data_IF_091370940875
#
_entry.id   IF_091370940875
#
_cell.length_a   1.000
_cell.length_b   1.000
_cell.length_c   1.000
_cell.angle_alpha   90.00
_cell.angle_beta   90.00
_cell.angle_gamma   90.00
#
_symmetry.space_group_name_H-M   'P 1'
#
loop_
_entity.id
_entity.type
_entity.pdbx_description
1 polymer ?
#
# COMPACT_ATOMS: atom_id res chain seq x y z
N UNK A 1 -10.92 2.08 -3.97
CA UNK A 1 -10.89 2.24 -3.08
C UNK A 1 -8.88 1.70 -2.77
N UNK A 2 -8.80 0.18 -2.81
CA UNK A 2 -8.09 -0.43 -2.25
C UNK A 2 -6.54 0.63 -3.41
N UNK A 3 -6.11 0.56 -4.15
CA UNK A 3 -5.53 1.33 -5.24
C UNK A 3 -4.95 2.76 -4.17
N UNK A 4 -6.09 3.55 -4.30
CA UNK A 4 -5.60 4.98 -3.12
C UNK A 4 -5.23 4.67 -2.00
N UNK A 5 -5.61 3.61 -1.10
CA UNK A 5 -5.12 3.22 0.12
C UNK A 5 -3.57 2.66 -0.10
N UNK A 6 -3.34 1.82 -0.99
CA UNK A 6 -1.53 1.29 -1.79
C UNK A 6 -1.06 2.79 -1.73
N UNK A 7 -1.55 3.72 -2.67
CA UNK A 7 -1.17 4.99 -2.87
C UNK A 7 -0.44 5.73 -2.21
N UNK A 8 -1.88 6.08 -1.00
CA UNK A 8 -1.09 6.76 0.38
C UNK A 8 -0.30 5.73 1.34
N UNK A 9 -0.23 4.37 1.29
CA UNK A 9 0.67 4.17 2.16
C UNK A 9 2.09 4.20 1.15
N UNK A 10 2.41 4.18 0.04
CA UNK A 10 3.58 4.59 -0.69
C UNK A 10 3.95 6.15 -0.96
N UNK A 11 3.06 6.66 -0.60
CA UNK A 11 3.65 8.46 -0.28
C UNK A 11 4.04 8.48 1.14
N UNK A 12 3.76 7.79 2.02
CA UNK A 12 4.05 8.00 3.29
C UNK A 12 5.15 7.46 3.52
N UNK A 13 6.00 6.49 3.14
CA UNK A 13 7.16 5.44 3.15
C UNK A 13 8.46 5.57 1.96
N UNK A 14 8.14 5.78 0.62
CA UNK A 14 8.89 5.54 -0.08
C UNK A 14 9.93 6.59 -0.20
N UNK A 15 9.57 8.30 0.17
CA UNK A 15 10.77 8.87 0.29
C UNK A 15 11.91 9.41 1.28
N UNK A 16 11.50 7.68 2.15
CA UNK A 16 12.55 7.19 3.52
C UNK A 16 13.25 6.42 3.21
N UNK A 17 12.89 5.62 2.17
CA UNK A 17 13.64 4.58 1.91
C UNK A 17 15.20 4.64 1.14
N UNK A 18 16.41 3.51 1.78
CA UNK A 18 17.64 3.65 1.19
C UNK A 18 17.53 3.71 -0.38
N UNK A 19 18.47 4.52 -1.49
CA UNK A 19 18.78 4.30 -2.65
C UNK A 19 18.67 2.80 -3.01
N UNK A 20 17.73 2.58 -4.18
CA UNK A 20 17.75 1.21 -4.65
C UNK A 20 16.95 0.16 -3.76
N UNK A 21 16.25 0.31 -3.12
CA UNK A 21 14.58 -0.06 -2.37
C UNK A 21 13.68 0.70 -2.44
N UNK A 22 12.91 -0.28 -2.53
CA UNK A 22 11.03 -0.26 -2.94
C UNK A 22 10.46 -1.08 -1.91
N UNK A 23 8.94 -0.12 -1.83
CA UNK A 23 8.08 -0.96 -0.79
C UNK A 23 7.02 -1.92 -1.55
N UNK A 24 6.95 -3.05 -1.23
CA UNK A 24 6.04 -4.19 -1.97
C UNK A 24 4.90 -4.08 -0.64
N UNK A 25 3.52 -4.39 -1.40
CA UNK A 25 2.21 -4.53 -0.69
C UNK A 25 2.30 -6.47 -0.75
N UNK A 26 2.15 -6.60 0.89
CA UNK A 26 1.92 -8.12 0.60
C UNK A 26 1.12 -8.87 1.13
N UNK A 27 -0.25 -7.69 2.07
CA UNK A 27 -1.33 -8.69 2.56
C UNK A 27 -2.23 -6.81 2.50
N UNK A 28 -3.19 -7.41 2.38
CA UNK A 28 -4.16 -5.62 2.88
C UNK A 28 -5.62 -7.16 3.48
N UNK A 29 -6.06 -6.14 4.66
CA UNK A 29 -7.18 -6.41 5.42
C UNK A 29 -7.74 -5.32 5.43
N UNK A 30 -9.01 -5.08 4.53
CA UNK A 30 -10.20 -3.89 4.43
C UNK A 30 -11.18 -4.21 4.11
N UNK A 31 -12.15 -3.61 5.21
CA UNK A 31 -13.52 -3.62 5.36
C UNK A 31 -14.30 -2.18 4.51
N UNK A 32 -15.09 -2.37 3.77
CA UNK A 32 -15.48 -1.55 2.66
C UNK A 32 -17.32 -1.59 2.83
N UNK A 33 -17.66 -0.48 4.02
CA UNK A 33 -18.68 -0.22 4.88
C UNK A 33 -20.03 1.28 4.40
N UNK A 34 -19.42 1.91 3.31
CA UNK A 34 -20.55 2.36 2.18
C UNK A 34 -20.07 3.14 1.08
N UNK A 35 -20.86 3.66 0.47
CA UNK A 35 -20.64 3.72 -0.91
C UNK A 35 -20.41 4.96 -1.10
N UNK A 36 -19.57 5.62 -1.70
CA UNK A 36 -19.12 6.35 -2.95
C UNK A 36 -19.77 6.73 -3.89
N UNK A 37 -20.67 7.62 -4.34
CA UNK A 37 -21.21 8.05 -5.73
C UNK A 37 -19.67 8.31 -6.64
N UNK A 38 -20.19 8.32 -7.85
CA UNK A 38 -19.13 8.98 -8.84
C UNK A 38 -18.74 10.05 -9.19
N UNK A 39 -17.81 10.62 -9.16
CA UNK A 39 -17.29 12.42 -9.83
C UNK A 39 -17.30 12.80 -8.03
N UNK A 40 -17.21 11.79 -7.01
CA UNK A 40 -17.22 12.39 -5.34
C UNK A 40 -16.06 12.64 -5.11
N UNK A 41 -15.13 12.68 -4.03
CA UNK A 41 -13.67 12.99 -3.96
C UNK A 41 -13.35 11.91 -2.77
N UNK A 42 -12.36 10.91 -2.58
CA UNK A 42 -11.90 10.26 -1.84
C UNK A 42 -10.53 10.53 -1.30
N UNK A 43 -10.16 10.56 -0.08
CA UNK A 43 -9.12 10.49 0.50
C UNK A 43 -8.66 9.49 1.39
N UNK A 44 -7.66 8.52 1.12
CA UNK A 44 -6.51 7.35 1.73
C UNK A 44 -6.14 8.02 3.07
N UNK A 45 -5.63 7.99 4.05
CA UNK A 45 -5.56 7.86 4.78
C UNK A 45 -4.36 6.40 5.31
N UNK A 46 -2.87 6.65 5.27
CA UNK A 46 -1.87 5.14 5.71
C UNK A 46 -1.13 5.92 6.82
N UNK A 47 -1.56 5.11 8.36
CA UNK A 47 -0.60 5.43 9.27
C UNK A 47 0.30 4.27 9.66
N UNK A 48 2.02 4.83 9.31
CA UNK A 48 2.98 3.11 9.91
C UNK A 48 2.68 2.95 10.93
N UNK A 49 2.10 1.69 11.62
CA UNK A 49 2.09 2.23 13.00
C UNK A 49 2.74 0.77 13.78
N UNK A 50 3.68 0.01 12.89
CA UNK A 50 5.02 -0.61 13.39
C UNK A 50 5.92 -0.94 12.01
N UNK A 51 7.24 -0.69 12.80
CA UNK A 51 8.35 -1.48 12.06
C UNK A 51 8.83 -2.89 12.12
N UNK A 52 8.76 -3.71 11.80
CA UNK A 52 9.19 -5.17 12.28
C UNK A 52 10.39 -6.15 11.08
N UNK A 53 11.98 -5.37 10.91
CA UNK A 53 12.63 -5.81 10.31
C UNK A 53 12.44 -4.78 9.09
N UNK A 54 11.92 -5.66 7.63
CA UNK A 54 11.71 -5.28 6.51
C UNK A 54 10.01 -4.82 6.24
N UNK A 55 9.34 -5.06 7.39
CA UNK A 55 7.78 -5.18 7.29
C UNK A 55 7.30 -4.06 7.86
N UNK A 56 6.75 -3.20 7.01
CA UNK A 56 5.89 -2.24 7.48
C UNK A 56 4.33 -2.89 7.73
N UNK A 57 3.43 -2.19 8.83
CA UNK A 57 2.86 -1.99 9.26
C UNK A 57 1.84 -1.02 9.39
N UNK A 58 0.86 -0.91 8.35
CA UNK A 58 0.24 0.32 8.11
C UNK A 58 -1.37 -0.24 9.02
N UNK A 59 -1.94 1.11 9.61
CA UNK A 59 -3.55 1.60 9.86
C UNK A 59 -3.69 2.31 8.43
N UNK A 60 -5.02 1.61 8.07
CA UNK A 60 -5.68 2.33 6.92
C UNK A 60 -7.14 3.03 6.99
N UNK A 61 -7.74 3.93 6.57
CA UNK A 61 -8.86 4.77 6.71
C UNK A 61 -8.80 5.75 4.99
N UNK A 62 -10.17 5.32 4.48
CA UNK A 62 -10.80 5.75 3.67
C UNK A 62 -12.08 6.22 3.90
N UNK A 63 -12.30 7.63 3.59
CA UNK A 63 -13.16 8.81 3.53
C UNK A 63 -13.57 9.63 2.56
N UNK A 64 -14.70 9.46 2.08
CA UNK A 64 -15.37 10.48 1.03
C UNK A 64 -15.55 11.87 1.19
N UNK A 65 -16.27 12.64 0.94
CA UNK A 65 -16.47 13.95 1.06
C UNK A 65 -17.65 13.97 2.38
N UNK A 66 -18.56 13.33 2.70
CA UNK A 66 -19.50 12.91 4.06
C UNK A 66 -19.08 12.13 4.65
N UNK A 67 -18.79 10.66 4.58
CA UNK A 67 -18.70 9.73 5.78
C UNK A 67 -16.70 8.48 5.41
N UNK A 68 -16.44 7.87 6.42
CA UNK A 68 -15.97 6.99 6.38
C UNK A 68 -16.38 5.76 5.74
N UNK A 69 -15.99 5.22 4.71
CA UNK A 69 -16.10 4.64 3.63
C UNK A 69 -15.28 2.45 4.09
N UNK A 70 -14.19 2.96 4.41
CA UNK A 70 -13.67 1.94 4.66
C UNK A 70 -12.29 2.06 6.08
N UNK A 71 -12.00 0.69 6.18
CA UNK A 71 -10.95 0.94 7.33
C UNK A 71 -9.86 0.00 7.38
N UNK A 72 -9.22 -0.58 7.79
CA UNK A 72 -8.23 -1.84 7.65
C UNK A 72 -6.89 -1.75 8.31
N UNK A 73 -5.85 -2.90 7.50
CA UNK A 73 -4.94 -2.76 7.60
C UNK A 73 -3.50 -3.28 6.50
N UNK A 74 -2.70 -2.74 5.97
CA UNK A 74 -1.50 -3.11 4.79
C UNK A 74 -0.60 -3.13 5.23
N UNK A 75 -0.36 -4.01 5.43
CA UNK A 75 1.65 -4.59 5.52
C UNK A 75 2.19 -4.05 4.28
N UNK A 76 3.27 -3.73 4.51
CA UNK A 76 4.41 -3.90 2.81
C UNK A 76 5.68 -4.45 3.50
N UNK A 77 6.02 -4.67 2.74
CA UNK A 77 7.88 -5.11 2.86
C UNK A 77 9.12 -4.33 1.88
N UNK A 78 9.79 -3.74 2.34
CA UNK A 78 11.25 -3.31 1.64
C UNK A 78 11.69 -4.41 1.24
N UNK A 79 12.34 -4.17 -0.30
CA UNK A 79 12.83 -5.24 -0.78
C UNK A 79 13.63 -4.01 -2.02
N UNK A 80 15.15 -4.49 -1.84
CA UNK A 80 15.99 -4.50 -3.54
C UNK A 80 15.54 -4.45 -4.20
N UNK A 81 15.55 -3.30 -5.39
CA UNK A 81 15.05 -3.34 -6.77
C UNK A 81 16.02 -3.96 -7.47
N UNK A 82 16.84 -4.77 -7.30
CA UNK A 82 17.73 -5.31 -8.67
C UNK A 82 17.56 -6.68 -8.32
N UNK A 83 17.46 -7.49 -6.80
CA UNK A 83 17.05 -8.39 -6.15
C UNK A 83 15.75 -9.24 -6.94
N UNK A 84 14.83 -7.82 -6.41
CA UNK A 84 13.35 -8.17 -6.78
C UNK A 84 13.10 -8.41 -8.42
N UNK A 85 13.89 -7.74 -9.79
CA UNK A 85 13.64 -7.48 -10.88
C UNK A 85 14.41 -9.14 -11.28
N UNK A 86 15.74 -9.25 -10.77
CA UNK A 86 15.77 -10.65 -10.90
C UNK A 86 14.95 -12.10 -10.75
N UNK A 87 14.35 -11.65 -9.53
CA UNK A 87 13.28 -13.02 -9.62
C UNK A 87 12.15 -12.79 -10.00
N UNK A 88 11.87 -11.30 -10.55
CA UNK A 88 10.72 -11.47 -11.60
C UNK A 88 10.73 -12.20 -12.77
N UNK A 89 12.21 -11.57 -13.33
CA UNK A 89 12.84 -12.97 -14.71
C UNK A 89 12.84 -14.23 -14.87
N UNK A 90 13.13 -14.73 -13.66
CA UNK A 90 12.72 -16.04 -13.33
C UNK A 90 11.57 -16.48 -13.38
N UNK A 91 10.52 -15.89 -13.23
CA UNK A 91 8.97 -15.83 -13.51
C UNK A 91 8.54 -15.98 -15.06
N UNK A 92 9.65 -15.34 -15.82
CA UNK A 92 8.72 -14.79 -17.05
C UNK A 92 9.08 -16.69 -18.17
N UNK A 93 7.84 -16.56 -18.61
CA UNK A 93 8.54 -17.70 -19.58
C UNK A 93 9.79 -18.25 -20.55
N UNK A 94 10.26 -18.88 -20.72
CA UNK A 94 11.39 -18.66 -21.74
C UNK A 94 10.48 -18.55 -22.99
N UNK A 95 11.06 -17.90 -23.94
CA UNK A 95 10.92 -17.95 -25.11
C UNK A 95 10.82 -19.65 -25.78
#
# INVERSE_FOLDING_TARGET
>A
MINLIEAAALAAVEHLLPEGHQSLGIHLDVRHFAATPVGMRVRATASLVAVDGRTLKFRVEARDDKEAIGDGSHDRVVVNVARFDQRIQRKLPTA
#
